data_IF_718997291781
#
_entry.id   IF_718997291781
#
_cell.length_a   1.000
_cell.length_b   1.000
_cell.length_c   1.000
_cell.angle_alpha   90.00
_cell.angle_beta   90.00
_cell.angle_gamma   90.00
#
_symmetry.space_group_name_H-M   'P 1'
#
loop_
_entity.id
_entity.type
_entity.pdbx_description
1 polymer ?
#
# COMPACT_ATOMS: atom_id res chain seq x y z
N UNK A 1 -1.62 20.29 -23.18
CA UNK A 1 -1.02 20.27 -22.28
C UNK A 1 -0.30 18.33 -22.54
N UNK A 2 0.76 18.72 -21.98
CA UNK A 2 1.22 17.67 -21.92
C UNK A 2 1.10 16.87 -21.04
N UNK A 3 0.52 15.54 -20.38
CA UNK A 3 -0.13 15.21 -19.44
C UNK A 3 1.45 14.86 -18.99
N UNK A 4 2.10 15.38 -18.00
CA UNK A 4 3.00 15.51 -16.92
C UNK A 4 3.25 14.22 -16.12
N UNK A 5 3.70 12.51 -16.66
CA UNK A 5 3.68 11.90 -15.49
C UNK A 5 4.21 12.16 -14.07
N UNK A 6 3.83 11.44 -13.53
CA UNK A 6 3.89 12.00 -11.76
C UNK A 6 5.31 11.55 -11.45
N UNK A 7 6.19 12.47 -11.46
CA UNK A 7 7.99 11.97 -10.65
C UNK A 7 7.51 11.22 -8.95
N UNK A 8 8.44 10.03 -9.48
CA UNK A 8 8.33 9.39 -8.00
C UNK A 8 9.44 9.20 -7.64
N UNK A 9 9.76 9.21 -6.49
CA UNK A 9 11.13 9.61 -5.54
C UNK A 9 10.36 8.09 -4.62
N UNK A 10 11.56 7.12 -4.85
CA UNK A 10 12.12 5.77 -3.34
C UNK A 10 12.83 5.85 -3.04
N UNK A 11 12.04 5.96 -1.66
CA UNK A 11 13.03 5.93 -0.40
C UNK A 11 12.99 4.98 0.34
N UNK A 12 14.30 4.19 0.17
CA UNK A 12 14.74 3.19 1.30
C UNK A 12 15.86 3.43 2.14
N UNK A 13 15.41 2.95 3.25
CA UNK A 13 16.21 2.84 4.67
C UNK A 13 15.84 1.83 5.34
N UNK A 14 17.23 2.03 6.73
CA UNK A 14 16.61 1.46 7.64
C UNK A 14 15.23 1.48 8.29
N UNK A 15 15.40 1.38 9.79
CA UNK A 15 14.53 1.08 11.29
C UNK A 15 14.65 2.89 11.85
N UNK A 16 15.49 3.74 11.11
CA UNK A 16 15.33 5.36 11.35
C UNK A 16 14.63 5.94 10.10
N UNK A 17 14.01 5.23 9.77
CA UNK A 17 13.15 5.59 9.01
C UNK A 17 11.40 5.31 8.65
N UNK A 18 11.54 4.40 9.83
CA UNK A 18 10.41 3.90 10.20
C UNK A 18 9.40 4.74 10.56
N UNK A 19 7.96 4.51 10.72
CA UNK A 19 6.59 5.28 11.43
C UNK A 19 7.11 6.49 10.07
N UNK A 20 7.80 6.73 8.95
CA UNK A 20 7.82 7.97 8.09
C UNK A 20 8.15 8.82 8.08
N UNK A 21 8.73 8.83 9.47
CA UNK A 21 9.50 9.95 10.31
C UNK A 21 9.96 10.99 9.51
N UNK A 22 10.77 10.74 8.69
CA UNK A 22 11.96 11.86 7.72
C UNK A 22 10.85 11.87 6.51
N UNK A 23 10.25 10.65 5.52
CA UNK A 23 9.42 11.34 4.15
C UNK A 23 8.44 11.56 4.15
N UNK A 24 7.80 12.10 5.79
CA UNK A 24 6.42 12.19 5.89
C UNK A 24 6.84 13.91 5.31
N UNK A 25 7.52 14.64 6.00
CA UNK A 25 7.97 15.96 5.89
C UNK A 25 8.31 16.74 4.85
N UNK A 26 9.38 15.27 4.04
CA UNK A 26 9.68 15.73 2.59
C UNK A 26 8.59 15.64 1.68
N UNK A 27 7.65 14.82 1.75
CA UNK A 27 6.21 14.36 0.70
C UNK A 27 5.88 15.91 0.72
N UNK A 28 5.06 15.82 2.47
CA UNK A 28 4.51 17.50 2.07
C UNK A 28 5.29 18.67 1.96
N UNK A 29 6.34 19.07 1.88
CA UNK A 29 7.58 19.75 1.54
C UNK A 29 6.88 20.10 -0.65
N UNK A 30 7.42 18.52 -1.08
CA UNK A 30 7.71 19.06 -2.45
C UNK A 30 5.88 18.62 -2.79
N UNK A 31 5.19 18.14 -2.40
CA UNK A 31 4.02 18.04 -2.58
C UNK A 31 3.03 19.56 -2.81
N UNK A 32 3.12 20.04 -1.91
CA UNK A 32 3.05 21.29 -1.76
C UNK A 32 3.95 22.50 -2.48
N UNK A 33 5.00 22.19 -3.17
CA UNK A 33 6.06 22.82 -4.17
C UNK A 33 5.01 22.32 -5.66
N UNK A 34 5.08 21.01 -5.87
CA UNK A 34 4.98 20.66 -7.04
C UNK A 34 4.08 20.22 -7.32
N UNK A 35 2.96 19.92 -6.57
CA UNK A 35 1.84 19.33 -6.51
C UNK A 35 1.87 17.81 -6.35
N UNK A 36 1.05 17.03 -6.34
CA UNK A 36 0.85 15.36 -6.17
C UNK A 36 -0.19 15.31 -4.80
N UNK A 37 -0.36 14.20 -4.47
CA UNK A 37 -0.98 13.73 -3.13
C UNK A 37 -0.84 12.62 -2.96
N UNK A 38 -0.92 11.73 -1.91
CA UNK A 38 -1.09 10.41 -1.08
C UNK A 38 0.45 10.34 -0.81
N UNK A 39 0.44 8.67 -0.14
CA UNK A 39 1.56 8.51 1.15
C UNK A 39 2.14 8.00 -0.23
N UNK A 40 1.74 7.27 -1.22
CA UNK A 40 2.67 6.16 -2.05
C UNK A 40 2.59 4.77 -1.80
N UNK A 41 3.66 4.05 -1.94
CA UNK A 41 3.46 2.98 -1.92
C UNK A 41 3.86 2.29 -0.30
N UNK A 42 2.77 1.58 -0.08
CA UNK A 42 2.78 0.90 1.33
C UNK A 42 2.33 -0.63 1.40
N UNK A 43 2.60 -1.47 2.34
CA UNK A 43 2.52 -2.58 2.50
C UNK A 43 0.86 -2.64 2.62
N UNK A 44 0.49 -4.00 2.32
CA UNK A 44 -0.92 -4.83 2.74
C UNK A 44 -0.79 -4.76 3.74
N UNK A 45 -0.22 -5.23 4.66
CA UNK A 45 -0.06 -5.36 5.91
C UNK A 45 1.10 -4.26 6.66
N UNK A 46 0.61 -3.53 7.38
CA UNK A 46 1.65 -2.82 8.36
C UNK A 46 2.01 -3.21 9.67
N UNK A 47 3.13 -3.55 9.77
CA UNK A 47 3.90 -4.42 10.92
C UNK A 47 4.10 -2.85 11.80
N UNK A 48 4.35 -1.82 11.59
CA UNK A 48 5.05 -0.79 12.21
C UNK A 48 3.81 0.90 11.68
N UNK A 49 3.41 1.09 12.86
CA UNK A 49 2.06 2.37 12.62
C UNK A 49 3.00 3.29 11.94
N UNK A 50 2.41 3.90 10.86
CA UNK A 50 2.76 5.39 10.72
C UNK A 50 1.95 7.04 10.93
N UNK A 51 2.88 7.81 10.65
CA UNK A 51 2.36 9.15 11.52
C UNK A 51 1.61 9.53 10.27
N UNK A 52 1.54 9.22 9.19
CA UNK A 52 0.58 9.98 7.95
C UNK A 52 -1.23 9.33 7.96
N UNK A 53 -0.83 8.00 7.95
CA UNK A 53 -2.51 7.28 7.68
C UNK A 53 -2.31 5.98 8.58
N UNK A 54 -3.72 5.67 9.02
CA UNK A 54 -3.76 4.80 9.88
C UNK A 54 -4.16 3.29 8.84
N UNK A 55 -3.94 2.32 8.77
CA UNK A 55 -4.22 1.51 8.35
C UNK A 55 -4.64 0.19 8.73
N UNK A 56 -5.64 -0.94 8.66
CA UNK A 56 -5.36 -1.99 9.18
C UNK A 56 -6.17 -2.87 8.60
N UNK A 57 -6.08 -4.61 8.43
CA UNK A 57 -6.97 -5.46 7.35
C UNK A 57 -7.82 -6.07 8.37
N UNK A 58 -9.49 -6.47 8.00
CA UNK A 58 -10.18 -6.80 7.91
C UNK A 58 -10.35 -7.77 7.71
N UNK A 59 -10.78 -9.36 8.13
CA UNK A 59 -11.29 -10.37 7.12
C UNK A 59 -12.64 -10.83 7.74
N UNK A 60 -13.60 -10.75 6.70
CA UNK A 60 -14.81 -11.11 7.38
C UNK A 60 -15.67 -10.10 8.51
N UNK A 61 -15.24 -8.73 8.32
CA UNK A 61 -15.34 -7.35 9.26
C UNK A 61 -15.05 -7.40 10.59
N UNK A 62 -14.00 -8.60 10.73
CA UNK A 62 -12.82 -9.29 12.20
C UNK A 62 -11.57 -8.32 12.08
N UNK A 63 -11.34 -7.20 12.64
CA UNK A 63 -9.49 -6.55 12.79
C UNK A 63 -9.32 -7.57 12.90
N UNK A 64 -8.10 -7.68 12.09
CA UNK A 64 -7.02 -8.57 12.39
C UNK A 64 -5.96 -8.20 13.08
N UNK A 65 -5.43 -8.38 14.19
CA UNK A 65 -4.13 -8.19 15.01
C UNK A 65 -2.73 -8.47 14.36
N UNK A 66 -2.03 -7.74 14.84
CA UNK A 66 -0.42 -8.40 14.50
C UNK A 66 -0.24 -9.95 15.22
N UNK A 67 -1.12 -9.97 16.66
CA UNK A 67 -0.52 -11.55 16.94
C UNK A 67 -2.07 -12.37 17.49
N UNK A 68 -1.95 -13.14 16.25
CA UNK A 68 -2.77 -14.46 17.45
C UNK A 68 -4.46 -14.59 16.66
N UNK A 69 -4.68 -13.76 15.32
CA UNK A 69 -5.62 -14.36 14.86
C UNK A 69 -5.50 -15.43 13.82
N UNK A 70 -6.87 -16.08 13.15
CA UNK A 70 -6.43 -17.11 12.41
C UNK A 70 -5.66 -16.43 11.33
N UNK A 71 -4.11 -16.25 10.64
CA UNK A 71 -3.67 -16.22 9.88
C UNK A 71 -4.34 -16.67 8.01
N UNK A 72 -5.33 -15.87 7.53
CA UNK A 72 -5.35 -15.98 6.29
C UNK A 72 -4.80 -16.10 5.30
N UNK A 73 -3.66 -14.76 6.06
CA UNK A 73 -2.57 -14.36 4.95
C UNK A 73 -1.43 -14.96 5.28
N UNK A 74 -0.13 -14.96 4.69
CA UNK A 74 1.09 -15.04 4.91
C UNK A 74 2.12 -13.34 4.60
N UNK A 75 2.38 -12.79 5.66
CA UNK A 75 3.49 -11.50 5.04
C UNK A 75 4.83 -12.53 5.10
N UNK A 76 5.89 -12.36 3.89
CA UNK A 76 7.27 -12.22 3.93
C UNK A 76 8.17 -11.43 3.60
N UNK A 77 9.10 -11.24 4.38
CA UNK A 77 9.76 -10.41 4.17
C UNK A 77 11.56 -10.94 5.02
N UNK A 78 12.24 -9.41 5.17
CA UNK A 78 14.05 -10.62 5.55
C UNK A 78 14.14 -11.05 6.52
N UNK A 79 13.02 -11.14 7.63
CA UNK A 79 13.29 -11.64 9.01
C UNK A 79 12.12 -12.23 9.35
N UNK A 80 11.05 -12.17 9.10
CA UNK A 80 10.21 -13.48 9.45
C UNK A 80 10.12 -14.62 8.82
N UNK A 81 9.78 -14.63 7.49
CA UNK A 81 9.48 -15.61 6.70
C UNK A 81 10.02 -15.53 5.27
N UNK A 82 10.79 -16.44 5.09
CA UNK A 82 11.41 -16.26 3.73
C UNK A 82 10.57 -17.14 2.67
N UNK A 83 10.59 -16.48 1.02
CA UNK A 83 10.36 -17.22 0.33
C UNK A 83 11.08 -18.00 -0.73
N UNK A 84 10.99 -18.92 -0.86
CA UNK A 84 11.66 -19.98 -1.74
C UNK A 84 12.58 -19.31 -2.62
N UNK A 85 12.12 -18.09 -3.63
CA UNK A 85 12.67 -17.93 -4.19
C UNK A 85 12.85 -16.39 -4.76
N UNK A 86 13.01 -15.96 -3.18
CA UNK A 86 13.45 -14.10 -2.97
C UNK A 86 12.84 -13.40 -4.07
N UNK A 87 10.97 -13.70 -3.84
CA UNK A 87 10.68 -13.03 -5.20
C UNK A 87 9.76 -11.83 -4.35
N UNK A 88 10.22 -10.78 -3.15
CA UNK A 88 9.61 -9.83 -1.95
C UNK A 88 9.23 -8.64 -3.00
N UNK A 89 9.64 -8.47 -4.35
CA UNK A 89 8.81 -7.41 -4.56
C UNK A 89 9.62 -5.80 -4.46
N UNK A 90 9.02 -4.74 -4.83
CA UNK A 90 9.65 -3.52 -4.80
C UNK A 90 9.72 -2.96 -2.93
N UNK A 91 9.07 -3.81 -2.38
CA UNK A 91 9.16 -3.11 -0.79
C UNK A 91 9.93 -4.15 -0.19
N UNK A 92 10.49 -4.81 -0.40
CA UNK A 92 11.32 -5.97 0.07
C UNK A 92 10.34 -6.97 1.08
N UNK A 93 9.22 -6.77 1.02
CA UNK A 93 7.89 -8.37 1.57
C UNK A 93 6.90 -7.98 0.63
N UNK A 94 5.95 -9.09 0.62
CA UNK A 94 5.16 -9.68 0.29
C UNK A 94 3.81 -10.29 0.90
N UNK A 95 2.70 -10.18 0.80
CA UNK A 95 1.52 -10.63 1.55
C UNK A 95 1.27 -11.82 0.24
N UNK A 96 1.27 -13.15 0.40
CA UNK A 96 0.67 -14.15 -0.08
C UNK A 96 -1.05 -14.37 0.40
N UNK A 97 -1.63 -14.35 -0.48
CA UNK A 97 -3.00 -14.89 -0.44
C UNK A 97 -3.77 -16.01 -0.82
N UNK A 98 -3.59 -17.19 0.06
CA UNK A 98 -3.88 -18.60 -0.04
C UNK A 98 -5.14 -19.07 -0.27
N UNK A 99 -5.82 -19.91 -0.94
CA UNK A 99 -7.16 -20.09 -0.97
C UNK A 99 -7.08 -21.19 0.06
N UNK A 100 -6.19 -21.91 0.71
CA UNK A 100 -6.22 -23.29 2.00
C UNK A 100 -6.23 -22.70 2.93
N UNK A 101 -5.56 -21.20 3.28
CA UNK A 101 -5.82 -20.11 4.25
C UNK A 101 -7.06 -19.38 4.69
N UNK A 102 -7.64 -19.25 3.43
CA UNK A 102 -9.15 -18.48 2.90
C UNK A 102 -10.14 -19.56 2.64
N UNK A 103 -10.29 -20.53 3.47
CA UNK A 103 -11.49 -20.98 3.49
C UNK A 103 -13.05 -20.47 3.08
N UNK A 104 -13.53 -20.19 1.93
CA UNK A 104 -14.85 -19.70 1.12
C UNK A 104 -14.55 -18.34 0.32
N UNK A 105 -15.32 -17.46 -0.35
CA UNK A 105 -15.68 -16.44 -0.94
C UNK A 105 -14.91 -14.83 0.24
N UNK A 106 -13.96 -15.40 0.90
CA UNK A 106 -13.78 -13.83 2.21
C UNK A 106 -13.32 -13.04 1.78
N UNK A 107 -13.64 -11.91 1.77
CA UNK A 107 -12.62 -10.46 1.15
C UNK A 107 -12.00 -10.62 2.30
N UNK A 108 -10.61 -9.72 1.68
CA UNK A 108 -9.22 -9.31 2.70
C UNK A 108 -9.77 -8.33 2.13
N UNK A 109 -10.08 -7.24 3.71
CA UNK A 109 -10.47 -5.38 3.15
C UNK A 109 -9.13 -5.05 3.86
N UNK A 110 -8.42 -4.40 2.78
CA UNK A 110 -7.46 -3.01 3.34
C UNK A 110 -8.56 -1.69 3.56
N UNK A 111 -8.29 -1.44 5.33
CA UNK A 111 -8.78 0.00 5.78
C UNK A 111 -7.84 1.14 5.87
N UNK A 112 -8.19 2.11 5.18
CA UNK A 112 -6.99 3.22 5.14
C UNK A 112 -7.84 4.76 5.31
N UNK A 113 -7.50 4.97 6.52
CA UNK A 113 -7.46 6.75 6.94
C UNK A 113 -6.91 7.56 7.51
N UNK A 114 -6.74 8.80 7.08
CA UNK A 114 -5.48 9.89 7.27
C UNK A 114 -5.91 9.78 9.13
N UNK A 115 -4.47 10.01 9.88
CA UNK A 115 -4.42 9.78 11.57
C UNK A 115 -5.14 11.40 11.25
N UNK A 116 -4.39 12.65 10.73
CA UNK A 116 -4.90 14.15 11.32
C UNK A 116 -5.96 14.50 10.11
N UNK A 117 -6.97 14.80 10.37
CA UNK A 117 -7.71 15.43 9.54
C UNK A 117 -7.83 17.11 9.03
N UNK A 118 -6.62 17.41 10.08
CA UNK A 118 -6.54 19.23 9.84
C UNK A 118 -5.48 18.87 8.51
N UNK A 119 -4.62 18.29 8.52
CA UNK A 119 -3.58 17.92 6.95
C UNK A 119 -3.79 17.58 6.24
N UNK A 120 -5.22 17.96 5.87
CA UNK A 120 -6.13 17.57 4.51
C UNK A 120 -5.24 18.03 3.12
N UNK A 121 -4.70 18.82 2.90
CA UNK A 121 -3.86 19.31 2.09
C UNK A 121 -3.11 18.53 1.35
N UNK A 122 -2.21 17.29 1.73
CA UNK A 122 -1.62 16.34 0.86
C UNK A 122 -1.96 14.73 1.56
N UNK A 123 -3.09 14.40 2.18
CA UNK A 123 -3.44 13.12 2.28
C UNK A 123 -4.46 12.29 1.34
N UNK A 124 -5.03 13.44 0.41
CA UNK A 124 -5.78 13.10 -0.51
C UNK A 124 -5.08 12.06 -1.93
N UNK A 125 -5.76 11.71 -2.46
CA UNK A 125 -5.08 10.67 -3.56
C UNK A 125 -6.69 10.54 -4.57
N UNK A 126 -6.95 10.25 -5.46
CA UNK A 126 -7.48 10.02 -6.58
C UNK A 126 -7.41 8.80 -7.03
N UNK A 127 -6.17 8.00 -7.18
CA UNK A 127 -5.75 7.08 -7.54
C UNK A 127 -5.32 6.23 -6.73
N UNK A 128 -5.53 4.60 -7.13
CA UNK A 128 -4.70 3.34 -6.32
C UNK A 128 -4.37 2.71 -7.00
N UNK A 129 -3.11 1.99 -6.78
CA UNK A 129 -2.43 0.83 -7.54
C UNK A 129 -2.52 -0.40 -6.36
N UNK A 130 -2.81 -1.31 -7.08
CA UNK A 130 -2.14 -2.36 -6.08
C UNK A 130 -1.09 -3.24 -6.95
N UNK A 131 -0.22 -3.69 -6.60
CA UNK A 131 0.82 -4.13 -6.71
C UNK A 131 1.08 -5.85 -6.63
N UNK A 132 0.35 -6.38 -7.90
CA UNK A 132 0.17 -8.00 -7.58
C UNK A 132 0.42 -9.06 -8.65
N UNK A 133 0.19 -9.79 -8.56
CA UNK A 133 0.64 -10.88 -10.04
C UNK A 133 -1.21 -11.56 -10.67
N UNK A 134 -2.10 -11.61 -9.70
CA UNK A 134 -3.07 -12.84 -9.85
C UNK A 134 -4.18 -12.59 -8.71
N UNK A 135 -4.16 -11.62 -8.16
CA UNK A 135 -5.29 -10.83 -7.24
C UNK A 135 -6.39 -10.03 -7.62
N UNK A 136 -7.28 -10.17 -7.74
CA UNK A 136 -8.45 -9.74 -7.85
C UNK A 136 -9.38 -8.68 -7.16
N UNK A 137 -10.03 -7.68 -7.01
CA UNK A 137 -10.22 -6.94 -6.07
C UNK A 137 -11.41 -5.56 -6.30
N UNK A 138 -11.61 -4.71 -5.42
CA UNK A 138 -12.42 -3.83 -5.69
C UNK A 138 -12.61 -2.96 -4.96
N UNK A 139 -12.62 -1.12 -4.96
CA UNK A 139 -12.19 -0.24 -3.83
C UNK A 139 -13.95 0.14 -3.68
N UNK A 140 -13.89 0.52 -2.46
CA UNK A 140 -15.32 1.17 -1.81
C UNK A 140 -14.80 2.68 -1.14
N UNK A 141 -15.18 4.09 -1.90
CA UNK A 141 -14.48 5.24 -1.44
C UNK A 141 -15.66 6.05 -1.52
N UNK A 142 -16.34 7.16 -0.83
CA UNK A 142 -17.00 7.68 -0.65
C UNK A 142 -18.59 7.24 -1.05
N UNK A 143 -18.92 6.19 -0.47
CA UNK A 143 -20.30 5.19 -0.71
C UNK A 143 -20.24 4.59 -2.02
N UNK A 144 -19.19 4.61 -2.99
CA UNK A 144 -19.22 4.37 -4.40
C UNK A 144 -18.03 3.30 -4.52
N UNK A 145 -18.80 2.07 -4.79
CA UNK A 145 -17.46 0.72 -5.24
C UNK A 145 -17.45 1.40 -7.06
N UNK A 146 -16.10 0.67 -6.56
CA UNK A 146 -15.12 0.69 -7.90
C UNK A 146 -14.44 0.11 -8.29
N UNK A 147 -14.35 -0.27 -9.70
CA UNK A 147 -13.60 -1.81 -10.50
C UNK A 147 -12.60 -1.13 -10.96
N UNK A 148 -11.26 -1.97 -11.00
CA UNK A 148 -10.09 -1.77 -11.75
C UNK A 148 -10.27 -1.14 -13.31
N UNK A 149 -9.31 -0.81 -13.64
CA UNK A 149 -9.30 -0.14 -15.19
C UNK A 149 -9.26 -1.06 -15.89
N UNK A 150 -10.49 -1.32 -16.91
CA UNK A 150 -10.12 -2.39 -17.59
C UNK A 150 -9.21 -2.93 -18.50
N UNK A 151 -8.35 -1.86 -18.83
CA UNK A 151 -7.10 -2.85 -19.53
C UNK A 151 -5.85 -2.37 -19.05
N UNK A 152 -5.64 -2.61 -17.64
CA UNK A 152 -4.56 -2.97 -16.72
C UNK A 152 -4.93 -4.26 -16.15
N UNK A 153 -4.67 -5.36 -16.50
CA UNK A 153 -4.57 -6.87 -15.79
C UNK A 153 -4.27 -6.88 -14.04
N UNK A 154 -2.59 -6.39 -14.52
CA UNK A 154 -1.20 -6.02 -13.11
C UNK A 154 -0.74 -4.93 -13.37
N UNK A 155 -0.60 -4.32 -12.72
CA UNK A 155 -1.23 -3.70 -11.50
C UNK A 155 -2.35 -3.36 -11.50
N UNK A 156 -3.72 -3.58 -10.80
CA UNK A 156 -4.79 -3.08 -10.72
C UNK A 156 -4.39 -1.13 -10.12
N UNK A 157 -5.33 -0.86 -11.20
CA UNK A 157 -5.50 0.59 -10.87
C UNK A 157 -6.81 0.94 -10.89
N UNK A 158 -7.19 1.86 -10.18
CA UNK A 158 -8.72 2.28 -9.77
C UNK A 158 -8.39 4.06 -10.12
N UNK A 159 -9.59 4.57 -10.32
CA UNK A 159 -9.47 5.87 -10.04
C UNK A 159 -10.52 6.38 -9.02
N UNK A 160 -10.35 6.98 -8.37
CA UNK A 160 -11.45 7.22 -7.15
C UNK A 160 -11.73 8.94 -7.46
N UNK A 161 -12.63 9.27 -6.58
CA UNK A 161 -13.51 10.90 -6.79
C UNK A 161 -12.29 11.41 -6.42
N UNK A 162 -12.01 12.95 -6.54
CA UNK A 162 -11.18 13.82 -5.97
C UNK A 162 -11.50 14.00 -4.83
N UNK A 163 -10.22 14.35 -3.82
CA UNK A 163 -10.10 14.73 -2.80
C UNK A 163 -10.50 13.61 -1.88
N UNK A 164 -10.63 12.27 -2.45
CA UNK A 164 -10.95 10.80 -1.61
C UNK A 164 -9.25 10.88 -0.18
N UNK A 165 -9.51 11.03 0.78
CA UNK A 165 -8.77 10.33 2.35
C UNK A 165 -8.87 8.97 2.23
N UNK A 166 -10.05 8.28 2.75
CA UNK A 166 -10.54 7.10 3.37
C UNK A 166 -10.97 5.87 2.07
N UNK A 167 -10.67 5.10 2.35
CA UNK A 167 -10.91 4.16 1.43
C UNK A 167 -10.81 2.66 2.21
N UNK A 168 -11.86 1.80 1.50
CA UNK A 168 -11.31 0.25 1.77
C UNK A 168 -11.46 -0.18 0.69
N UNK A 169 -10.40 -0.86 0.38
CA UNK A 169 -9.46 -1.98 -1.05
C UNK A 169 -10.01 -4.09 -0.67
N UNK A 170 -10.80 -4.25 -0.97
CA UNK A 170 -11.53 -5.45 -0.83
C UNK A 170 -10.93 -6.33 -2.26
N UNK A 171 -10.11 -7.32 -1.54
CA UNK A 171 -8.88 -7.90 -2.37
C UNK A 171 -9.83 -9.64 -2.43
N UNK A 172 -9.88 -10.39 -3.58
CA UNK A 172 -10.26 -11.76 -3.66
C UNK A 172 -9.25 -12.38 -4.69
N UNK A 173 -9.16 -14.28 -4.38
CA UNK A 173 -8.60 -14.93 -4.91
C UNK A 173 -7.03 -15.58 -4.56
N UNK A 174 -6.20 -15.66 -5.52
CA UNK A 174 -5.23 -16.19 -5.08
C UNK A 174 -4.27 -15.38 -5.23
N UNK A 175 -2.62 -15.10 -4.51
CA UNK A 175 -1.73 -14.90 -5.75
C UNK A 175 -0.85 -13.66 -4.70
N UNK A 176 -0.18 -13.11 -5.04
CA UNK A 176 0.61 -12.39 -4.24
C UNK A 176 0.35 -10.68 -4.35
N UNK A 177 0.18 -9.94 -3.03
CA UNK A 177 -0.22 -8.88 -3.23
C UNK A 177 1.83 -8.21 -2.76
N UNK A 178 2.43 -7.50 -3.62
CA UNK A 178 3.95 -6.89 -3.08
C UNK A 178 3.58 -5.13 -2.41
N UNK A 179 2.33 -4.61 -2.79
CA UNK A 179 1.91 -3.00 -1.77
C UNK A 179 1.33 -2.51 -2.80
N UNK A 180 0.31 -1.72 -2.12
CA UNK A 180 -0.82 -0.49 -2.55
C UNK A 180 -0.05 0.80 -2.93
N UNK A 181 0.08 1.37 -3.45
CA UNK A 181 0.00 2.75 -4.28
C UNK A 181 -1.18 3.73 -3.85
N UNK A 182 -1.10 4.40 -3.16
CA UNK A 182 -1.87 5.84 -2.70
C UNK A 182 -1.32 7.14 -3.27
N UNK A 183 -1.94 7.61 -4.28
CA UNK A 183 -1.18 8.58 -5.46
C UNK A 183 -2.31 9.51 -6.03
N UNK A 184 -1.38 10.35 -6.40
CA UNK A 184 -2.47 11.69 -7.65
C UNK A 184 -1.65 11.24 -9.26
N UNK A 185 -2.17 11.22 -10.02
CA UNK A 185 -2.00 10.92 -11.25
C UNK A 185 -0.98 11.79 -12.17
N UNK A 186 -0.29 12.79 -11.27
CA UNK A 186 0.39 13.98 -11.78
C UNK A 186 0.92 14.44 -10.20
N UNK A 187 2.14 15.14 -10.33
CA UNK A 187 3.21 16.06 -9.05
C UNK A 187 4.11 14.76 -8.33
N UNK A 188 4.29 14.86 -7.57
CA UNK A 188 5.38 14.02 -6.87
C UNK A 188 4.50 12.82 -5.64
N UNK A 189 5.49 11.85 -5.95
CA UNK A 189 4.91 10.67 -5.42
C UNK A 189 6.17 10.05 -4.40
N UNK A 190 6.00 10.01 -3.02
CA UNK A 190 7.18 9.83 -2.17
C UNK A 190 6.81 8.40 -1.33
N UNK A 191 7.56 7.57 -1.58
CA UNK A 191 7.66 6.15 -0.61
C UNK A 191 8.39 6.07 -0.34
N UNK A 192 8.05 5.65 1.11
CA UNK A 192 8.95 4.96 2.11
C UNK A 192 9.42 3.75 2.44
N UNK A 193 10.01 3.23 1.99
CA UNK A 193 10.32 1.72 2.46
C UNK A 193 11.38 1.40 3.04
N UNK A 194 10.78 1.32 4.77
CA UNK A 194 11.94 1.09 6.03
C UNK A 194 11.89 -0.62 6.08
N UNK A 195 13.02 -0.91 6.06
CA UNK A 195 13.64 -2.27 6.18
C UNK A 195 14.33 -2.59 7.35
N UNK A 196 13.92 -2.56 8.39
CA UNK A 196 14.11 -2.53 9.50
C UNK A 196 15.38 -3.61 10.04
N UNK A 197 17.30 -3.12 10.60
CA UNK A 197 18.18 -3.99 10.19
C UNK A 197 18.68 -4.35 8.86
N UNK A 198 18.20 -3.81 7.77
CA UNK A 198 18.78 -3.88 6.50
C UNK A 198 19.80 -2.76 5.92
N UNK A 199 20.91 -3.74 5.87
CA UNK A 199 22.04 -2.63 5.43
C UNK A 199 21.99 -2.28 3.85
N UNK A 200 21.21 -2.49 3.51
CA UNK A 200 20.69 -2.14 1.97
C UNK A 200 21.02 -3.25 1.09
N UNK A 201 21.84 -4.62 1.48
CA UNK A 201 22.00 -5.09 0.29
C UNK A 201 20.92 -6.03 -0.07
N UNK A 202 19.87 -6.08 0.38
CA UNK A 202 18.39 -7.00 -0.07
C UNK A 202 18.10 -5.92 -1.13
N UNK A 203 18.68 -5.05 -1.33
CA UNK A 203 17.90 -3.92 -2.23
C UNK A 203 18.09 -4.03 -3.72
N UNK A 204 19.18 -4.80 -3.98
CA UNK A 204 20.51 -5.50 -5.26
C UNK A 204 19.44 -6.75 -5.46
N UNK A 205 18.60 -7.02 -5.01
CA UNK A 205 17.85 -8.41 -5.31
C UNK A 205 16.36 -8.01 -5.72
N UNK A 206 16.18 -7.12 -5.87
CA UNK A 206 14.60 -6.91 -6.28
C UNK A 206 14.66 -6.48 -7.31
#
# INVERSE_FOLDING_TARGET
SASSMPVRVVHYGDSQTEEDRITNILRERWQQQYGGGGVGLIPLHQTIPTRTIRQWLSINGVVQTVQGGPKRYLVYGPRSMRLDNDDYGVMGQVAVMDSALVAGSEDIVMNIEPIDKKRQGHNYFNRVRVLTDSVDGYILAQDTMLSPTPDTRHPLLYTLPDSTTKCEIHLQGKGKVYGVSLETPTGVIVDNIPMRGCSGNIFTKI
#
